data_IF_583632067769
#
_entry.id   IF_583632067769
#
_cell.length_a   1.000
_cell.length_b   1.000
_cell.length_c   1.000
_cell.angle_alpha   90.00
_cell.angle_beta   90.00
_cell.angle_gamma   90.00
#
_symmetry.space_group_name_H-M   'P 1'
#
loop_
_entity.id
_entity.type
_entity.pdbx_description
1 polymer ?
2 non-polymer ?
3 non-polymer ?
4 water ?
#
# COMPACT_ATOMS: atom_id res chain seq x y z
N UNK A 13 -2.85 -29.58 9.81
CA UNK A 13 -2.62 -28.31 10.54
C UNK A 13 -2.00 -28.64 11.92
N UNK A 14 -0.83 -28.05 12.21
CA UNK A 14 -0.29 -27.94 13.60
C UNK A 14 -0.24 -26.48 14.14
N UNK A 17 1.87 -23.34 14.21
CA UNK A 17 2.61 -22.18 13.67
C UNK A 17 4.01 -22.09 14.36
N UNK A 18 4.64 -20.90 14.28
CA UNK A 18 5.86 -20.58 15.04
C UNK A 18 7.15 -21.34 14.74
N UNK A 19 7.85 -20.96 13.66
CA UNK A 19 9.13 -21.60 13.26
C UNK A 19 10.36 -20.67 12.94
N UNK A 20 10.18 -19.34 12.71
CA UNK A 20 11.36 -18.47 12.47
C UNK A 20 12.18 -18.03 13.72
N UNK A 21 13.31 -18.71 13.93
CA UNK A 21 14.16 -18.49 15.08
C UNK A 21 15.43 -17.76 14.71
N UNK A 22 15.88 -17.92 13.47
CA UNK A 22 17.15 -17.34 13.02
C UNK A 22 16.88 -16.54 11.79
N UNK A 23 17.01 -15.22 11.89
CA UNK A 23 16.75 -14.29 10.78
C UNK A 23 18.01 -13.53 10.23
N UNK A 24 18.44 -13.91 9.02
CA UNK A 24 19.66 -13.29 8.45
C UNK A 24 19.09 -12.17 7.71
N UNK A 25 19.47 -10.99 8.16
CA UNK A 25 18.62 -9.85 7.92
C UNK A 25 18.84 -9.25 6.54
N UNK A 26 20.09 -9.23 6.02
CA UNK A 26 20.37 -8.78 4.63
C UNK A 26 19.59 -9.57 3.57
N UNK A 27 19.63 -10.89 3.67
CA UNK A 27 19.07 -11.77 2.66
C UNK A 27 17.55 -11.87 2.72
N UNK A 28 16.96 -12.07 3.90
CA UNK A 28 15.48 -12.08 4.00
C UNK A 28 14.95 -10.71 3.70
N UNK A 29 15.73 -9.68 3.95
CA UNK A 29 15.34 -8.35 3.57
C UNK A 29 15.27 -8.23 2.04
N UNK A 30 16.27 -8.76 1.34
CA UNK A 30 16.33 -8.61 -0.10
C UNK A 30 15.19 -9.38 -0.72
N UNK A 31 14.93 -10.60 -0.25
CA UNK A 31 13.85 -11.42 -0.78
C UNK A 31 12.48 -10.74 -0.62
N UNK A 32 12.23 -10.21 0.57
CA UNK A 32 10.96 -9.59 0.90
C UNK A 32 10.75 -8.31 0.16
N UNK A 33 11.74 -7.44 0.11
CA UNK A 33 11.65 -6.24 -0.69
C UNK A 33 11.31 -6.54 -2.17
N UNK A 34 12.01 -7.53 -2.70
CA UNK A 34 11.82 -7.95 -4.05
C UNK A 34 10.41 -8.50 -4.26
N UNK A 35 9.89 -9.23 -3.28
CA UNK A 35 8.57 -9.79 -3.41
C UNK A 35 7.54 -8.68 -3.38
N UNK A 36 7.77 -7.64 -2.57
CA UNK A 36 6.80 -6.53 -2.46
C UNK A 36 6.80 -5.66 -3.70
N UNK A 37 7.98 -5.55 -4.29
CA UNK A 37 8.11 -4.91 -5.57
C UNK A 37 7.25 -5.64 -6.58
N UNK A 38 7.42 -6.93 -6.70
CA UNK A 38 6.69 -7.73 -7.70
C UNK A 38 5.19 -7.62 -7.45
N UNK A 39 4.85 -7.68 -6.16
CA UNK A 39 3.48 -7.69 -5.76
C UNK A 39 2.95 -6.31 -6.13
N UNK A 40 3.70 -5.28 -5.83
CA UNK A 40 3.25 -3.94 -6.14
C UNK A 40 2.93 -3.74 -7.60
N UNK A 41 3.74 -4.32 -8.45
CA UNK A 41 3.59 -4.07 -9.88
C UNK A 41 2.40 -4.83 -10.39
N UNK A 42 2.20 -6.06 -9.90
CA UNK A 42 1.04 -6.87 -10.26
C UNK A 42 -0.25 -6.13 -9.88
N UNK A 43 -0.31 -5.60 -8.66
CA UNK A 43 -1.48 -4.91 -8.16
C UNK A 43 -1.70 -3.65 -9.02
N UNK A 44 -0.65 -2.88 -9.24
CA UNK A 44 -0.71 -1.68 -10.05
C UNK A 44 -1.30 -1.98 -11.41
N UNK A 45 -0.82 -3.05 -12.02
CA UNK A 45 -1.26 -3.40 -13.35
C UNK A 45 -2.68 -3.89 -13.38
N UNK A 46 -3.10 -4.67 -12.38
CA UNK A 46 -4.48 -5.18 -12.25
C UNK A 46 -5.45 -4.05 -11.95
N UNK A 47 -4.94 -3.00 -11.32
CA UNK A 47 -5.73 -1.91 -10.85
C UNK A 47 -5.92 -0.99 -12.04
N UNK A 48 -4.85 -0.76 -12.79
CA UNK A 48 -4.86 -0.10 -14.10
C UNK A 48 -5.32 -1.00 -15.27
N UNK A 49 -6.51 -1.60 -15.12
CA UNK A 49 -7.17 -2.38 -16.20
C UNK A 49 -8.69 -2.27 -16.05
N UNK A 54 -10.06 4.16 -16.81
CA UNK A 54 -8.65 4.56 -16.82
C UNK A 54 -8.45 5.81 -16.01
N UNK A 55 -8.07 5.68 -14.75
CA UNK A 55 -8.07 6.89 -13.94
C UNK A 55 -6.93 7.08 -12.92
N UNK A 56 -7.22 7.98 -11.99
CA UNK A 56 -6.32 8.48 -11.01
C UNK A 56 -6.55 7.88 -9.65
N UNK A 57 -5.48 7.39 -9.07
CA UNK A 57 -5.58 6.66 -7.84
C UNK A 57 -4.26 6.62 -7.15
N UNK A 58 -4.36 6.12 -5.93
CA UNK A 58 -3.27 5.81 -5.07
C UNK A 58 -3.73 4.62 -4.16
N UNK A 59 -2.76 3.81 -3.76
CA UNK A 59 -3.02 2.70 -2.90
C UNK A 59 -1.71 2.37 -2.25
N UNK A 60 -1.77 1.55 -1.22
CA UNK A 60 -0.60 1.12 -0.54
C UNK A 60 -0.42 -0.36 -0.74
N UNK A 61 0.44 -0.75 -1.65
CA UNK A 61 0.74 -2.18 -1.84
C UNK A 61 1.29 -2.82 -0.55
N UNK A 62 2.00 -2.03 0.22
CA UNK A 62 2.52 -2.52 1.49
C UNK A 62 1.44 -2.80 2.55
N UNK A 63 0.42 -1.96 2.67
CA UNK A 63 -0.67 -2.26 3.60
C UNK A 63 -1.39 -3.50 3.17
N UNK A 64 -1.61 -3.66 1.87
CA UNK A 64 -2.37 -4.77 1.32
C UNK A 64 -1.60 -6.05 1.52
N UNK A 65 -0.31 -6.04 1.21
CA UNK A 65 0.61 -7.18 1.47
C UNK A 65 0.67 -7.54 2.94
N UNK A 66 0.61 -6.54 3.78
CA UNK A 66 0.66 -6.75 5.23
C UNK A 66 -0.60 -7.45 5.73
N UNK A 67 -1.75 -6.98 5.28
CA UNK A 67 -2.98 -7.68 5.64
C UNK A 67 -2.97 -9.14 5.15
N UNK A 68 -2.62 -9.36 3.91
CA UNK A 68 -2.61 -10.71 3.36
C UNK A 68 -1.57 -11.62 3.99
N UNK A 69 -0.48 -11.05 4.42
CA UNK A 69 0.51 -11.82 5.18
C UNK A 69 0.03 -12.15 6.61
N UNK A 70 -0.85 -11.34 7.18
CA UNK A 70 -1.52 -11.65 8.45
C UNK A 70 -2.49 -12.83 8.18
N UNK A 71 -3.27 -12.76 7.10
CA UNK A 71 -4.12 -13.89 6.70
C UNK A 71 -3.27 -15.15 6.54
N UNK A 72 -2.12 -15.01 5.89
CA UNK A 72 -1.18 -16.09 5.65
C UNK A 72 -0.62 -16.77 6.95
N UNK A 73 -0.43 -15.97 7.99
CA UNK A 73 0.05 -16.45 9.25
C UNK A 73 -0.90 -17.52 9.77
N UNK A 74 -2.20 -17.34 9.56
CA UNK A 74 -3.18 -18.33 10.02
C UNK A 74 -3.72 -19.32 8.97
N UNK A 75 -3.14 -19.33 7.77
CA UNK A 75 -3.65 -20.12 6.66
C UNK A 75 -3.18 -21.57 6.73
N UNK A 76 -3.97 -22.50 6.22
CA UNK A 76 -3.56 -23.87 6.00
C UNK A 76 -2.97 -24.05 4.61
N UNK A 77 -2.49 -25.25 4.31
CA UNK A 77 -1.66 -25.50 3.11
C UNK A 77 -2.17 -24.89 1.82
N UNK A 78 -3.38 -25.24 1.38
CA UNK A 78 -3.88 -24.84 0.07
C UNK A 78 -3.95 -23.30 -0.07
N UNK A 79 -4.52 -22.63 0.92
CA UNK A 79 -4.58 -21.17 1.01
C UNK A 79 -3.21 -20.45 1.08
N UNK A 80 -2.29 -21.00 1.85
CA UNK A 80 -0.88 -20.57 1.87
C UNK A 80 -0.34 -20.51 0.45
N UNK A 81 -0.45 -21.63 -0.25
CA UNK A 81 -0.04 -21.70 -1.63
C UNK A 81 -0.59 -20.58 -2.49
N UNK A 82 -1.91 -20.38 -2.50
CA UNK A 82 -2.45 -19.31 -3.35
C UNK A 82 -1.93 -17.97 -2.94
N UNK A 83 -1.90 -17.74 -1.63
CA UNK A 83 -1.52 -16.44 -1.13
C UNK A 83 -0.07 -16.17 -1.41
N UNK A 84 0.77 -17.16 -1.23
CA UNK A 84 2.20 -16.95 -1.51
C UNK A 84 2.45 -16.63 -2.96
N UNK A 85 1.73 -17.28 -3.85
CA UNK A 85 1.90 -16.98 -5.29
C UNK A 85 1.40 -15.51 -5.54
N UNK A 86 0.29 -15.12 -4.95
CA UNK A 86 -0.19 -13.77 -5.22
C UNK A 86 0.91 -12.80 -4.74
N UNK A 87 1.47 -13.08 -3.58
CA UNK A 87 2.46 -12.18 -3.02
C UNK A 87 3.90 -12.37 -3.55
N UNK A 88 4.13 -13.32 -4.43
CA UNK A 88 5.49 -13.57 -4.91
C UNK A 88 6.46 -13.94 -3.77
N UNK A 89 5.96 -14.55 -2.68
CA UNK A 89 6.84 -15.05 -1.62
C UNK A 89 7.36 -16.40 -2.07
N UNK A 90 8.64 -16.69 -1.94
CA UNK A 90 9.15 -18.08 -2.13
C UNK A 90 8.49 -19.14 -1.24
N UNK A 91 8.51 -20.41 -1.69
CA UNK A 91 8.01 -21.57 -0.90
C UNK A 91 8.30 -21.55 0.62
N UNK A 92 9.55 -21.27 0.93
CA UNK A 92 10.14 -21.67 2.20
C UNK A 92 9.98 -20.62 3.29
N UNK A 93 9.54 -19.43 2.88
CA UNK A 93 9.93 -18.17 3.49
C UNK A 93 9.26 -18.00 4.85
N UNK A 94 9.70 -18.76 5.83
CA UNK A 94 8.95 -18.82 7.08
C UNK A 94 9.27 -17.59 7.90
N UNK A 95 10.43 -17.01 7.63
CA UNK A 95 10.84 -15.77 8.28
C UNK A 95 10.16 -14.52 7.75
N UNK A 96 9.16 -14.66 6.87
CA UNK A 96 8.56 -13.49 6.25
C UNK A 96 8.02 -12.55 7.27
N UNK A 97 7.34 -13.09 8.28
CA UNK A 97 6.61 -12.25 9.25
C UNK A 97 7.59 -11.42 10.09
N UNK A 98 8.64 -12.03 10.61
CA UNK A 98 9.73 -11.27 11.24
C UNK A 98 10.44 -10.25 10.29
N UNK A 99 10.72 -10.64 9.06
CA UNK A 99 11.29 -9.69 8.16
C UNK A 99 10.35 -8.48 8.04
N UNK A 100 9.06 -8.76 7.93
CA UNK A 100 8.07 -7.75 7.58
C UNK A 100 7.89 -6.83 8.74
N UNK A 101 7.96 -7.40 9.92
CA UNK A 101 7.90 -6.58 11.14
C UNK A 101 8.95 -5.45 11.23
N UNK A 102 10.18 -5.73 10.77
CA UNK A 102 11.21 -4.71 10.74
C UNK A 102 11.25 -3.89 9.47
N UNK A 103 10.19 -3.89 8.65
CA UNK A 103 10.12 -2.95 7.50
C UNK A 103 9.47 -1.61 7.87
N UNK A 104 9.00 -1.52 9.10
CA UNK A 104 8.56 -0.28 9.73
C UNK A 104 9.78 0.63 9.89
N UNK A 105 9.54 1.91 9.64
CA UNK A 105 10.56 2.95 9.75
C UNK A 105 9.99 4.02 10.71
N UNK A 106 10.75 5.09 10.90
CA UNK A 106 10.34 6.19 11.75
C UNK A 106 9.48 7.14 10.90
N UNK A 107 9.65 7.14 9.59
CA UNK A 107 8.66 7.77 8.76
C UNK A 107 7.38 6.95 8.52
N UNK A 108 7.41 5.63 8.71
CA UNK A 108 6.23 4.82 8.34
C UNK A 108 5.74 3.95 9.45
N UNK A 109 4.49 4.10 9.87
CA UNK A 109 4.00 3.21 10.94
C UNK A 109 3.16 2.11 10.40
N UNK A 110 3.24 0.92 10.99
CA UNK A 110 2.33 -0.16 10.57
C UNK A 110 1.89 -0.98 11.74
N UNK A 111 0.56 -1.08 11.95
CA UNK A 111 -0.07 -1.84 13.02
C UNK A 111 -1.16 -2.71 12.45
N UNK A 112 -1.44 -3.78 13.15
CA UNK A 112 -2.33 -4.83 12.71
C UNK A 112 -3.14 -5.32 13.90
N UNK A 113 -4.39 -5.68 13.67
CA UNK A 113 -5.31 -6.01 14.74
C UNK A 113 -6.41 -6.92 14.20
N UNK A 114 -6.92 -7.75 15.09
CA UNK A 114 -8.02 -8.63 14.80
C UNK A 114 -9.11 -8.32 15.76
N UNK A 115 -10.32 -8.34 15.26
CA UNK A 115 -11.51 -8.34 16.07
C UNK A 115 -12.30 -9.59 15.73
N UNK A 116 -12.97 -10.14 16.73
CA UNK A 116 -13.76 -11.34 16.55
C UNK A 116 -14.97 -11.37 17.49
N UNK A 117 -16.01 -12.08 17.07
CA UNK A 117 -17.15 -12.31 17.95
C UNK A 117 -16.72 -13.31 19.03
N UNK A 118 -17.32 -13.24 20.20
CA UNK A 118 -17.00 -14.21 21.25
C UNK A 118 -17.36 -15.65 20.85
N UNK A 119 -18.22 -15.82 19.85
CA UNK A 119 -18.46 -17.19 19.38
C UNK A 119 -17.41 -17.71 18.37
N UNK A 120 -16.41 -16.91 18.02
CA UNK A 120 -15.27 -17.44 17.23
C UNK A 120 -14.03 -17.58 18.13
N UNK A 121 -13.62 -18.82 18.43
CA UNK A 121 -12.43 -19.05 19.26
C UNK A 121 -11.15 -18.99 18.40
N UNK A 122 -10.21 -18.14 18.80
CA UNK A 122 -8.93 -18.05 18.13
C UNK A 122 -7.90 -18.98 18.81
N UNK A 123 -7.23 -19.81 18.04
CA UNK A 123 -6.19 -20.68 18.61
C UNK A 123 -5.21 -19.86 19.41
N UNK A 124 -4.80 -20.40 20.54
CA UNK A 124 -3.67 -19.89 21.37
C UNK A 124 -2.42 -19.62 20.55
N UNK A 125 -2.11 -20.51 19.62
CA UNK A 125 -0.93 -20.38 18.81
C UNK A 125 -1.03 -19.11 17.99
N UNK A 126 -2.23 -18.85 17.46
CA UNK A 126 -2.38 -17.65 16.68
C UNK A 126 -2.28 -16.46 17.60
N UNK A 127 -2.90 -16.55 18.76
CA UNK A 127 -2.77 -15.48 19.76
C UNK A 127 -1.31 -15.21 20.07
N UNK A 128 -0.51 -16.23 20.36
CA UNK A 128 0.89 -15.96 20.67
C UNK A 128 1.62 -15.28 19.51
N UNK A 129 1.46 -15.80 18.30
CA UNK A 129 2.18 -15.26 17.18
C UNK A 129 1.81 -13.80 16.99
N UNK A 130 0.53 -13.48 17.21
CA UNK A 130 0.02 -12.14 16.94
C UNK A 130 0.58 -11.13 17.93
N UNK A 131 0.77 -11.55 19.16
CA UNK A 131 1.39 -10.70 20.15
C UNK A 131 2.83 -10.45 19.84
N UNK A 132 3.53 -11.47 19.36
CA UNK A 132 4.94 -11.33 19.03
C UNK A 132 5.16 -10.38 17.86
N UNK A 133 4.36 -10.55 16.81
CA UNK A 133 4.62 -9.84 15.57
C UNK A 133 3.96 -8.45 15.57
N UNK A 134 2.77 -8.33 16.15
CA UNK A 134 2.00 -7.11 16.09
C UNK A 134 1.93 -6.34 17.42
N UNK A 135 2.43 -6.96 18.48
CA UNK A 135 2.29 -6.39 19.84
C UNK A 135 0.81 -6.10 20.18
N UNK A 136 -0.08 -6.97 19.77
CA UNK A 136 -1.51 -6.82 19.99
C UNK A 136 -2.19 -8.19 20.20
N UNK A 137 -3.30 -8.21 20.93
CA UNK A 137 -4.10 -9.42 21.09
C UNK A 137 -5.44 -9.21 20.40
N UNK A 138 -5.98 -10.28 19.83
CA UNK A 138 -7.36 -10.27 19.34
C UNK A 138 -8.34 -9.64 20.29
N UNK A 139 -9.21 -8.79 19.77
CA UNK A 139 -10.17 -8.12 20.60
C UNK A 139 -11.54 -8.63 20.26
N UNK A 140 -12.41 -8.59 21.27
CA UNK A 140 -13.74 -9.12 21.15
C UNK A 140 -14.74 -8.07 20.68
N UNK A 141 -15.54 -8.45 19.72
CA UNK A 141 -16.69 -7.69 19.29
C UNK A 141 -17.83 -7.88 20.30
N UNK A 142 -18.74 -6.91 20.35
CA UNK A 142 -19.95 -7.03 21.15
C UNK A 142 -21.12 -7.36 20.24
N UNK A 143 -22.30 -7.49 20.85
CA UNK A 143 -23.54 -7.82 20.14
C UNK A 143 -23.99 -6.70 19.19
N UNK A 144 -23.66 -5.45 19.56
CA UNK A 144 -24.07 -4.24 18.85
C UNK A 144 -23.29 -3.87 17.58
N UNK A 145 -23.98 -3.91 16.44
CA UNK A 145 -23.35 -3.64 15.14
C UNK A 145 -22.70 -2.25 15.04
N UNK A 146 -23.38 -1.23 15.57
CA UNK A 146 -22.92 0.17 15.53
C UNK A 146 -21.74 0.40 16.46
N UNK A 147 -21.80 -0.23 17.62
CA UNK A 147 -20.68 -0.23 18.55
C UNK A 147 -19.43 -0.80 17.92
N UNK A 148 -19.57 -1.93 17.23
CA UNK A 148 -18.43 -2.62 16.61
C UNK A 148 -17.79 -1.77 15.50
N UNK A 149 -18.65 -1.21 14.68
CA UNK A 149 -18.23 -0.29 13.65
C UNK A 149 -17.42 0.91 14.19
N UNK A 150 -17.85 1.50 15.32
CA UNK A 150 -17.14 2.64 15.92
C UNK A 150 -15.83 2.19 16.50
N UNK A 151 -15.82 1.02 17.12
CA UNK A 151 -14.58 0.44 17.63
C UNK A 151 -13.59 0.37 16.50
N UNK A 152 -14.00 -0.28 15.44
CA UNK A 152 -13.08 -0.57 14.36
C UNK A 152 -12.61 0.70 13.66
N UNK A 153 -13.56 1.56 13.34
CA UNK A 153 -13.23 2.73 12.59
C UNK A 153 -12.39 3.65 13.43
N UNK A 154 -12.61 3.64 14.73
CA UNK A 154 -11.83 4.48 15.62
C UNK A 154 -10.42 3.90 15.72
N UNK A 155 -10.28 2.58 15.79
CA UNK A 155 -8.93 2.01 15.75
C UNK A 155 -8.11 2.53 14.54
N UNK A 156 -8.74 2.52 13.36
CA UNK A 156 -8.09 2.92 12.14
C UNK A 156 -7.72 4.38 12.11
N UNK A 157 -8.69 5.19 12.49
CA UNK A 157 -8.45 6.62 12.69
C UNK A 157 -7.27 6.81 13.60
N UNK A 158 -7.25 6.09 14.71
CA UNK A 158 -6.25 6.38 15.71
C UNK A 158 -4.88 6.10 15.08
N UNK A 159 -4.83 5.17 14.13
CA UNK A 159 -3.55 4.68 13.58
C UNK A 159 -3.18 5.17 12.18
N UNK A 160 -3.91 6.18 11.73
CA UNK A 160 -3.66 6.86 10.49
C UNK A 160 -3.67 8.38 10.71
N UNK A 161 -3.41 8.83 11.92
CA UNK A 161 -3.48 10.24 12.27
C UNK A 161 -4.79 10.92 11.86
N UNK A 162 -5.88 10.18 12.03
CA UNK A 162 -7.25 10.55 11.66
C UNK A 162 -7.46 10.88 10.18
N UNK A 163 -6.59 10.42 9.30
CA UNK A 163 -6.79 10.69 7.85
C UNK A 163 -7.85 9.77 7.28
N UNK A 164 -8.02 8.64 7.95
CA UNK A 164 -9.02 7.69 7.54
C UNK A 164 -9.96 7.49 8.72
N UNK A 165 -10.99 8.34 8.74
CA UNK A 165 -11.92 8.42 9.87
C UNK A 165 -13.10 7.45 9.70
N UNK A 166 -13.25 6.86 8.51
CA UNK A 166 -14.37 5.93 8.31
C UNK A 166 -14.03 4.87 7.30
N UNK A 167 -13.21 3.91 7.69
CA UNK A 167 -12.84 2.85 6.75
C UNK A 167 -14.04 2.00 6.35
N UNK A 168 -14.89 1.69 7.33
CA UNK A 168 -16.01 0.79 7.07
C UNK A 168 -17.31 1.53 7.08
N UNK A 169 -18.13 1.30 6.06
CA UNK A 169 -19.50 1.86 6.04
C UNK A 169 -20.45 1.18 6.96
N UNK A 170 -20.25 -0.13 7.12
CA UNK A 170 -21.15 -0.96 7.89
C UNK A 170 -20.42 -2.20 8.34
N UNK A 171 -21.03 -2.89 9.27
CA UNK A 171 -20.48 -4.11 9.80
C UNK A 171 -21.62 -5.05 10.04
N UNK A 172 -21.88 -5.91 9.06
CA UNK A 172 -23.02 -6.83 9.15
C UNK A 172 -23.07 -7.57 10.50
N UNK A 173 -24.31 -7.78 10.95
CA UNK A 173 -24.62 -8.59 12.14
C UNK A 173 -23.92 -9.96 12.15
N UNK A 174 -23.80 -10.58 10.98
CA UNK A 174 -23.19 -11.90 10.84
C UNK A 174 -21.64 -11.89 10.87
N UNK A 175 -21.06 -10.75 11.22
CA UNK A 175 -19.62 -10.63 11.16
C UNK A 175 -19.02 -11.31 12.36
N UNK A 176 -18.10 -12.24 12.12
CA UNK A 176 -17.35 -12.85 13.21
C UNK A 176 -15.84 -12.61 13.20
N UNK A 177 -15.28 -12.13 12.09
CA UNK A 177 -13.82 -11.88 12.03
C UNK A 177 -13.48 -10.65 11.22
N UNK A 178 -12.71 -9.77 11.82
CA UNK A 178 -12.12 -8.66 11.10
C UNK A 178 -10.61 -8.65 11.31
N UNK A 179 -9.86 -8.74 10.21
CA UNK A 179 -8.42 -8.55 10.25
C UNK A 179 -8.17 -7.21 9.61
N UNK A 180 -7.35 -6.39 10.25
CA UNK A 180 -6.98 -5.06 9.76
C UNK A 180 -5.47 -4.77 9.77
N UNK A 181 -5.07 -3.81 8.94
CA UNK A 181 -3.73 -3.24 8.95
C UNK A 181 -3.92 -1.79 8.71
N UNK A 182 -3.07 -0.96 9.30
CA UNK A 182 -3.07 0.48 9.06
C UNK A 182 -1.65 1.00 9.04
N UNK A 183 -1.40 1.89 8.09
CA UNK A 183 -0.12 2.48 7.77
C UNK A 183 -0.28 3.99 7.89
N UNK A 184 0.73 4.64 8.47
CA UNK A 184 0.84 6.11 8.47
C UNK A 184 2.25 6.49 8.09
N UNK A 185 2.37 7.29 7.04
CA UNK A 185 3.67 7.71 6.58
C UNK A 185 3.64 9.19 6.66
N UNK A 186 4.70 9.75 7.23
CA UNK A 186 4.81 11.19 7.32
C UNK A 186 6.25 11.57 7.35
N UNK A 187 6.59 12.52 6.50
CA UNK A 187 7.99 12.89 6.23
C UNK A 187 8.13 14.26 5.58
N UNK A 188 9.28 14.87 5.81
CA UNK A 188 9.52 16.22 5.33
C UNK A 188 10.42 16.18 4.10
N UNK A 189 10.24 17.11 3.17
CA UNK A 189 11.22 17.29 2.11
C UNK A 189 12.56 17.78 2.70
N UNK A 190 13.69 17.34 2.16
CA UNK A 190 14.97 17.90 2.51
C UNK A 190 14.97 19.37 2.12
N UNK A 191 14.49 19.68 0.92
CA UNK A 191 14.29 21.08 0.52
C UNK A 191 12.80 21.32 0.36
N UNK A 192 12.27 22.20 1.20
CA UNK A 192 10.88 22.60 1.16
C UNK A 192 10.55 23.52 -0.02
N UNK A 193 9.27 23.60 -0.35
CA UNK A 193 8.84 24.52 -1.37
C UNK A 193 8.40 25.77 -0.66
N UNK A 194 8.40 26.87 -1.37
CA UNK A 194 7.97 28.10 -0.81
C UNK A 194 6.52 28.33 -1.20
N UNK A 195 5.61 28.39 -0.22
CA UNK A 195 4.16 28.47 -0.49
C UNK A 195 3.68 29.77 -1.08
N UNK A 196 4.54 30.79 -1.20
CA UNK A 196 4.19 31.98 -1.95
C UNK A 196 4.39 31.67 -3.42
N UNK A 197 5.21 30.66 -3.73
CA UNK A 197 5.42 30.26 -5.13
C UNK A 197 4.41 29.20 -5.59
N UNK A 198 3.56 28.76 -4.68
CA UNK A 198 2.50 27.84 -5.04
C UNK A 198 1.34 28.59 -5.68
N UNK A 199 0.91 28.13 -6.86
CA UNK A 199 -0.04 28.88 -7.68
C UNK A 199 -1.10 27.95 -8.26
N UNK A 200 -2.29 28.49 -8.45
CA UNK A 200 -3.35 27.77 -9.13
C UNK A 200 -3.16 28.09 -10.60
N UNK A 201 -2.83 27.08 -11.39
CA UNK A 201 -2.39 27.27 -12.75
C UNK A 201 -3.45 26.71 -13.68
N UNK A 202 -3.68 27.29 -14.83
CA UNK A 202 -4.69 26.76 -15.74
C UNK A 202 -4.29 25.40 -16.29
N UNK A 203 -5.29 24.56 -16.53
CA UNK A 203 -5.02 23.22 -16.99
C UNK A 203 -6.11 22.84 -17.97
N UNK A 204 -5.68 22.28 -19.10
CA UNK A 204 -6.48 22.43 -20.32
C UNK A 204 -7.75 21.54 -20.42
N UNK A 205 -7.64 20.27 -20.00
CA UNK A 205 -8.80 19.39 -19.83
C UNK A 205 -9.81 19.39 -21.06
N UNK A 208 -14.62 21.53 -20.31
CA UNK A 208 -14.58 22.66 -19.37
C UNK A 208 -13.24 22.77 -18.65
N UNK A 209 -12.50 23.86 -18.92
CA UNK A 209 -11.13 24.12 -18.40
C UNK A 209 -11.09 24.34 -16.87
N UNK A 210 -10.01 23.91 -16.21
CA UNK A 210 -9.89 24.10 -14.77
C UNK A 210 -8.59 24.76 -14.31
N UNK A 211 -8.44 24.89 -13.00
CA UNK A 211 -7.25 25.41 -12.39
C UNK A 211 -6.78 24.37 -11.42
N UNK A 212 -5.48 24.15 -11.40
CA UNK A 212 -4.90 23.13 -10.59
C UNK A 212 -3.73 23.68 -9.76
N UNK A 213 -3.57 23.14 -8.56
CA UNK A 213 -2.59 23.66 -7.61
C UNK A 213 -1.20 23.08 -7.91
N UNK A 214 -0.24 24.00 -8.05
CA UNK A 214 1.08 23.73 -8.56
C UNK A 214 2.12 24.31 -7.64
N UNK A 215 2.96 23.45 -7.07
CA UNK A 215 4.10 23.96 -6.31
C UNK A 215 5.25 24.19 -7.30
N UNK A 216 5.93 25.32 -7.17
CA UNK A 216 6.99 25.67 -8.10
C UNK A 216 8.30 25.97 -7.39
N UNK A 217 9.39 25.64 -8.04
CA UNK A 217 10.71 25.92 -7.51
C UNK A 217 11.68 25.76 -8.67
N UNK A 218 12.50 26.78 -8.88
CA UNK A 218 13.28 26.97 -10.09
C UNK A 218 14.54 26.16 -10.06
N UNK A 219 14.99 25.84 -8.85
CA UNK A 219 16.26 25.18 -8.63
C UNK A 219 16.12 24.04 -7.62
N UNK A 220 15.02 23.31 -7.67
CA UNK A 220 14.84 22.20 -6.76
C UNK A 220 15.79 21.03 -7.02
N UNK A 221 16.30 20.40 -5.95
CA UNK A 221 17.14 19.20 -6.10
C UNK A 221 16.34 17.95 -6.45
N UNK A 222 16.42 17.65 -7.73
CA UNK A 222 15.88 16.45 -8.25
C UNK A 222 17.03 15.63 -8.82
N UNK A 223 16.99 14.35 -8.51
CA UNK A 223 17.76 13.35 -9.26
C UNK A 223 16.87 12.83 -10.36
N UNK A 224 17.33 12.85 -11.60
CA UNK A 224 16.49 12.50 -12.74
C UNK A 224 17.28 12.15 -13.97
N UNK A 225 16.67 11.35 -14.80
CA UNK A 225 17.23 10.97 -16.07
C UNK A 225 16.10 10.42 -16.88
N UNK A 226 16.33 10.29 -18.17
CA UNK A 226 15.42 9.66 -19.09
C UNK A 226 15.82 8.19 -19.24
N UNK A 227 14.85 7.29 -19.16
CA UNK A 227 15.07 5.87 -19.43
C UNK A 227 14.56 5.58 -20.85
N UNK A 228 15.45 5.14 -21.75
CA UNK A 228 15.10 4.76 -23.14
C UNK A 228 14.07 3.60 -23.26
N UNK A 229 13.88 2.79 -22.23
CA UNK A 229 12.97 1.64 -22.35
C UNK A 229 11.49 2.01 -22.09
N UNK A 230 11.24 2.68 -20.97
CA UNK A 230 9.94 3.26 -20.71
C UNK A 230 9.64 4.49 -21.63
N UNK A 231 10.67 5.10 -22.20
CA UNK A 231 10.58 6.37 -22.88
C UNK A 231 9.98 7.38 -21.90
N UNK A 232 10.71 7.64 -20.82
CA UNK A 232 10.13 8.30 -19.67
C UNK A 232 11.17 9.00 -18.85
N UNK A 233 10.80 10.16 -18.31
CA UNK A 233 11.68 10.85 -17.40
C UNK A 233 11.44 10.21 -16.06
N UNK A 234 12.53 9.91 -15.38
CA UNK A 234 12.50 9.29 -14.06
C UNK A 234 13.06 10.34 -13.12
N UNK A 235 12.38 10.62 -12.02
CA UNK A 235 12.81 11.66 -11.11
C UNK A 235 12.49 11.28 -9.69
N UNK A 236 13.28 11.82 -8.77
CA UNK A 236 13.10 11.53 -7.34
C UNK A 236 13.32 12.78 -6.48
N UNK A 237 12.43 12.99 -5.52
CA UNK A 237 12.54 14.10 -4.61
C UNK A 237 12.81 13.48 -3.30
N UNK A 238 13.82 13.99 -2.60
CA UNK A 238 14.22 13.37 -1.35
C UNK A 238 13.45 13.89 -0.14
N UNK A 239 13.10 12.93 0.72
CA UNK A 239 12.37 13.18 1.95
C UNK A 239 13.22 12.69 3.04
N UNK A 240 12.84 13.00 4.27
CA UNK A 240 13.48 12.50 5.46
C UNK A 240 13.15 11.01 5.67
N UNK A 241 13.84 10.34 6.61
CA UNK A 241 13.50 8.97 6.97
C UNK A 241 13.73 7.99 5.78
N UNK A 242 14.73 8.24 4.94
CA UNK A 242 14.99 7.40 3.77
C UNK A 242 13.76 7.08 2.89
N UNK A 243 12.92 8.06 2.70
CA UNK A 243 11.79 7.93 1.80
C UNK A 243 12.02 8.90 0.69
N UNK A 244 11.58 8.56 -0.51
CA UNK A 244 11.62 9.47 -1.62
C UNK A 244 10.28 9.42 -2.34
N UNK A 245 10.01 10.47 -3.10
CA UNK A 245 8.91 10.49 -4.06
C UNK A 245 9.49 10.33 -5.43
N UNK A 246 9.06 9.27 -6.09
CA UNK A 246 9.61 8.87 -7.33
C UNK A 246 8.54 9.07 -8.33
N UNK A 247 8.93 9.67 -9.44
CA UNK A 247 8.00 10.01 -10.48
C UNK A 247 8.42 9.51 -11.82
N UNK A 248 7.51 8.89 -12.55
CA UNK A 248 7.80 8.54 -13.92
C UNK A 248 6.82 9.23 -14.82
N UNK A 249 7.34 10.07 -15.71
CA UNK A 249 6.48 10.75 -16.64
C UNK A 249 6.95 10.47 -18.07
N UNK A 250 5.97 10.15 -18.90
CA UNK A 250 6.24 9.97 -20.32
C UNK A 250 7.15 11.14 -20.82
N UNK A 251 8.14 10.87 -21.65
CA UNK A 251 9.18 11.89 -21.85
C UNK A 251 8.68 13.02 -22.72
N UNK A 252 7.60 12.75 -23.46
CA UNK A 252 6.91 13.79 -24.23
C UNK A 252 5.53 13.29 -24.69
N UNK A 253 4.83 14.08 -25.49
CA UNK A 253 3.45 13.78 -25.82
C UNK A 253 3.32 12.64 -26.81
N UNK A 254 4.42 12.29 -27.48
CA UNK A 254 4.40 11.21 -28.45
C UNK A 254 4.10 9.87 -27.73
N UNK A 255 4.31 9.80 -26.42
CA UNK A 255 4.12 8.52 -25.70
C UNK A 255 3.11 8.61 -24.57
N UNK A 256 2.15 7.69 -24.58
CA UNK A 256 1.10 7.64 -23.58
C UNK A 256 1.51 6.89 -22.29
N UNK A 257 0.89 7.25 -21.18
CA UNK A 257 1.17 6.63 -19.90
C UNK A 257 0.95 5.12 -19.92
N UNK A 258 -0.04 4.66 -20.69
CA UNK A 258 -0.30 3.22 -20.77
C UNK A 258 0.87 2.50 -21.39
N UNK A 259 1.48 3.06 -22.42
CA UNK A 259 2.60 2.34 -22.99
C UNK A 259 3.74 2.27 -21.94
N UNK A 260 4.00 3.39 -21.27
CA UNK A 260 5.06 3.41 -20.27
C UNK A 260 4.81 2.33 -19.23
N UNK A 261 3.59 2.27 -18.73
CA UNK A 261 3.21 1.30 -17.68
C UNK A 261 3.44 -0.17 -18.06
N UNK A 262 3.11 -0.50 -19.30
CA UNK A 262 3.13 -1.88 -19.73
C UNK A 262 4.59 -2.27 -19.98
N UNK A 263 5.42 -1.27 -20.23
CA UNK A 263 6.82 -1.53 -20.38
C UNK A 263 7.42 -1.71 -18.99
N UNK A 264 6.73 -1.28 -17.96
CA UNK A 264 7.29 -1.31 -16.64
C UNK A 264 7.23 -2.72 -16.03
N UNK A 265 8.10 -3.59 -16.51
CA UNK A 265 8.29 -4.93 -15.98
C UNK A 265 9.06 -4.88 -14.68
N UNK A 266 9.01 -5.93 -13.88
CA UNK A 266 9.80 -5.96 -12.66
C UNK A 266 11.33 -5.73 -12.91
N UNK A 267 11.92 -6.32 -13.94
CA UNK A 267 13.34 -6.13 -14.21
C UNK A 267 13.64 -4.67 -14.64
N UNK A 268 12.78 -4.12 -15.49
CA UNK A 268 12.89 -2.72 -15.89
C UNK A 268 12.75 -1.81 -14.67
N UNK A 269 11.73 -2.03 -13.86
CA UNK A 269 11.49 -1.21 -12.68
C UNK A 269 12.72 -1.21 -11.74
N UNK A 270 13.24 -2.41 -11.45
CA UNK A 270 14.42 -2.59 -10.58
C UNK A 270 15.69 -1.96 -11.13
N UNK A 271 15.92 -2.08 -12.44
CA UNK A 271 17.07 -1.43 -13.06
C UNK A 271 16.96 0.12 -12.96
N UNK A 272 15.75 0.65 -13.13
CA UNK A 272 15.50 2.07 -12.89
C UNK A 272 15.80 2.45 -11.44
N UNK A 273 15.32 1.69 -10.47
CA UNK A 273 15.52 2.10 -9.09
C UNK A 273 16.99 2.03 -8.67
N UNK A 274 17.72 1.09 -9.28
CA UNK A 274 19.16 0.98 -9.06
C UNK A 274 19.87 2.20 -9.61
N UNK A 275 19.59 2.54 -10.86
CA UNK A 275 20.28 3.66 -11.48
C UNK A 275 19.88 4.93 -10.75
N UNK A 276 18.60 5.00 -10.44
CA UNK A 276 18.12 6.14 -9.69
C UNK A 276 18.91 6.31 -8.40
N UNK A 277 19.18 5.21 -7.71
CA UNK A 277 19.77 5.30 -6.36
C UNK A 277 21.23 5.76 -6.36
N UNK A 278 21.88 5.73 -7.51
CA UNK A 278 23.22 6.30 -7.66
C UNK A 278 23.24 7.65 -8.37
N UNK A 279 22.09 8.20 -8.74
CA UNK A 279 22.02 9.45 -9.46
C UNK A 279 22.16 10.66 -8.52
N UNK A 280 22.88 11.70 -8.96
CA UNK A 280 22.98 12.91 -8.15
C UNK A 280 21.71 13.75 -8.26
N UNK A 281 21.40 14.37 -7.13
CA UNK A 281 20.41 15.45 -7.10
C UNK A 281 21.02 16.69 -7.75
N UNK A 282 20.24 17.34 -8.60
CA UNK A 282 20.70 18.51 -9.30
C UNK A 282 19.53 19.52 -9.45
N UNK A 283 19.87 20.82 -9.52
CA UNK A 283 18.84 21.86 -9.49
C UNK A 283 18.01 21.74 -10.76
N UNK A 284 16.71 21.78 -10.59
CA UNK A 284 15.82 21.43 -11.65
C UNK A 284 14.59 22.30 -11.49
N UNK A 285 14.18 22.96 -12.56
CA UNK A 285 12.92 23.66 -12.50
C UNK A 285 11.82 22.63 -12.29
N UNK A 286 11.07 22.79 -11.21
CA UNK A 286 10.10 21.78 -10.82
C UNK A 286 8.73 22.43 -10.65
N UNK A 287 7.72 21.86 -11.28
CA UNK A 287 6.35 22.31 -11.12
C UNK A 287 5.55 21.12 -10.68
N UNK A 288 5.52 20.93 -9.37
CA UNK A 288 5.03 19.68 -8.81
C UNK A 288 3.55 19.87 -8.56
N UNK A 289 2.71 19.04 -9.19
CA UNK A 289 1.29 19.02 -8.84
C UNK A 289 1.12 18.71 -7.36
N UNK A 290 0.22 19.46 -6.76
CA UNK A 290 0.10 19.39 -5.32
C UNK A 290 -0.97 18.34 -5.04
N UNK A 291 -0.59 17.08 -5.25
CA UNK A 291 -1.51 15.96 -5.28
C UNK A 291 -2.20 15.82 -3.95
N UNK A 292 -3.51 15.77 -3.97
CA UNK A 292 -4.25 15.17 -2.87
C UNK A 292 -5.13 14.07 -3.45
N UNK A 293 -4.93 12.84 -3.02
CA UNK A 293 -5.74 11.76 -3.57
C UNK A 293 -6.33 10.87 -2.48
N UNK A 294 -7.61 10.58 -2.60
CA UNK A 294 -8.28 9.65 -1.73
C UNK A 294 -8.93 8.56 -2.57
N UNK A 295 -8.59 7.31 -2.25
CA UNK A 295 -9.05 6.14 -2.99
C UNK A 295 -9.59 5.12 -2.00
N UNK A 296 -10.80 4.64 -2.23
CA UNK A 296 -11.32 3.40 -1.59
C UNK A 296 -11.67 2.38 -2.64
N UNK A 297 -11.38 1.13 -2.34
CA UNK A 297 -11.43 0.08 -3.33
C UNK A 297 -11.58 -1.23 -2.57
N UNK A 298 -12.42 -2.10 -3.11
CA UNK A 298 -12.39 -3.53 -2.80
C UNK A 298 -11.17 -4.16 -3.44
N UNK A 299 -10.12 -4.30 -2.65
CA UNK A 299 -8.88 -4.79 -3.16
C UNK A 299 -8.87 -6.29 -3.31
N UNK A 300 -9.77 -7.01 -2.64
CA UNK A 300 -9.88 -8.42 -2.92
C UNK A 300 -10.28 -8.60 -4.38
N UNK A 301 -11.16 -7.75 -4.86
CA UNK A 301 -11.70 -7.96 -6.17
C UNK A 301 -10.59 -7.68 -7.23
N UNK A 302 -9.65 -6.82 -6.87
CA UNK A 302 -8.46 -6.56 -7.69
C UNK A 302 -7.39 -7.65 -7.54
N UNK A 303 -7.08 -7.99 -6.32
CA UNK A 303 -6.24 -9.14 -5.96
C UNK A 303 -6.53 -10.31 -6.86
N UNK A 304 -7.81 -10.56 -6.97
CA UNK A 304 -8.36 -11.78 -7.48
C UNK A 304 -8.17 -11.92 -9.02
N UNK A 305 -7.86 -10.80 -9.65
CA UNK A 305 -7.48 -10.79 -11.03
C UNK A 305 -6.08 -11.40 -11.21
N UNK A 306 -5.36 -11.65 -10.13
CA UNK A 306 -4.02 -12.21 -10.21
C UNK A 306 -4.00 -13.74 -10.17
N UNK A 307 -5.14 -14.40 -9.93
CA UNK A 307 -5.20 -15.88 -9.91
C UNK A 307 -6.34 -16.30 -10.77
N UNK A 308 -6.36 -17.55 -11.15
CA UNK A 308 -7.39 -17.98 -12.03
C UNK A 308 -8.59 -18.38 -11.13
N UNK A 309 -8.56 -19.60 -10.61
CA UNK A 309 -9.58 -20.01 -9.68
C UNK A 309 -9.43 -19.24 -8.36
N UNK A 310 -10.56 -18.87 -7.77
CA UNK A 310 -10.61 -18.02 -6.60
C UNK A 310 -10.32 -18.82 -5.30
N UNK A 311 -9.26 -18.39 -4.60
CA UNK A 311 -8.79 -19.03 -3.37
C UNK A 311 -9.84 -19.04 -2.23
N UNK A 312 -10.76 -18.08 -2.28
CA UNK A 312 -11.69 -17.81 -1.19
C UNK A 312 -12.70 -18.92 -0.96
N UNK A 313 -13.07 -19.61 -2.04
CA UNK A 313 -13.95 -20.76 -1.94
C UNK A 313 -13.36 -21.94 -1.19
N UNK A 314 -12.06 -21.97 -1.00
CA UNK A 314 -11.46 -23.05 -0.20
C UNK A 314 -10.66 -22.46 0.94
N UNK A 315 -11.00 -21.22 1.30
CA UNK A 315 -10.38 -20.52 2.41
C UNK A 315 -10.17 -21.47 3.54
N UNK A 316 -8.91 -21.68 3.86
CA UNK A 316 -8.50 -22.52 4.98
C UNK A 316 -7.68 -21.71 5.96
N UNK A 317 -8.31 -21.26 7.04
CA UNK A 317 -7.63 -20.55 8.12
C UNK A 317 -7.51 -21.40 9.40
N UNK A 318 -7.14 -22.64 9.22
CA UNK A 318 -7.04 -23.53 10.37
C UNK A 318 -5.92 -23.10 11.32
N UNK A 319 -4.95 -22.29 10.87
CA UNK A 319 -3.91 -21.74 11.73
C UNK A 319 -4.49 -20.79 12.77
N UNK A 320 -5.55 -20.09 12.36
CA UNK A 320 -6.14 -19.04 13.17
C UNK A 320 -7.19 -19.56 14.13
N UNK A 321 -7.96 -20.54 13.65
CA UNK A 321 -9.09 -21.07 14.39
C UNK A 321 -9.50 -22.44 13.83
N UNK A 322 -10.06 -23.26 14.70
CA UNK A 322 -10.55 -24.57 14.36
C UNK A 322 -11.92 -24.43 13.69
N UNK A 323 -12.58 -23.31 13.92
CA UNK A 323 -13.85 -23.02 13.29
C UNK A 323 -13.75 -23.02 11.74
N UNK A 324 -14.58 -23.84 11.09
CA UNK A 324 -14.61 -23.96 9.63
C UNK A 324 -15.57 -22.99 8.88
N UNK A 325 -16.46 -22.28 9.58
CA UNK A 325 -17.46 -21.44 8.92
C UNK A 325 -17.01 -20.02 8.69
N UNK A 326 -15.70 -19.79 8.52
CA UNK A 326 -15.23 -18.44 8.22
C UNK A 326 -15.19 -18.27 6.73
N UNK A 327 -15.65 -17.12 6.27
CA UNK A 327 -15.60 -16.79 4.86
C UNK A 327 -15.06 -15.40 4.64
N UNK A 328 -14.17 -15.29 3.67
CA UNK A 328 -13.61 -14.03 3.23
C UNK A 328 -14.21 -13.66 1.85
N UNK A 329 -14.86 -12.52 1.77
CA UNK A 329 -15.51 -12.18 0.53
C UNK A 329 -15.16 -10.78 -0.01
N UNK A 330 -14.46 -9.97 0.74
CA UNK A 330 -14.06 -8.65 0.29
C UNK A 330 -12.93 -8.13 1.11
N UNK A 331 -12.23 -7.09 0.62
CA UNK A 331 -11.24 -6.39 1.42
C UNK A 331 -11.33 -4.88 1.19
N UNK A 332 -11.83 -4.13 2.17
CA UNK A 332 -11.75 -2.68 2.06
C UNK A 332 -10.33 -2.18 2.08
N UNK A 333 -9.97 -1.38 1.09
CA UNK A 333 -8.70 -0.66 1.12
C UNK A 333 -9.01 0.82 0.93
N UNK A 334 -8.35 1.65 1.73
CA UNK A 334 -8.44 3.08 1.56
C UNK A 334 -7.07 3.69 1.69
N UNK A 335 -6.72 4.58 0.76
CA UNK A 335 -5.52 5.40 0.80
C UNK A 335 -5.85 6.91 0.69
N UNK A 336 -5.24 7.73 1.56
CA UNK A 336 -5.22 9.20 1.48
C UNK A 336 -3.77 9.64 1.36
N UNK A 337 -3.43 10.37 0.31
CA UNK A 337 -2.06 10.83 0.12
C UNK A 337 -2.05 12.30 -0.28
N UNK A 338 -1.17 13.06 0.37
CA UNK A 338 -1.11 14.53 0.26
C UNK A 338 0.31 15.04 0.13
N UNK A 339 0.60 15.70 -0.97
CA UNK A 339 1.85 16.46 -1.06
C UNK A 339 1.57 17.90 -0.66
N UNK A 340 2.41 18.45 0.23
CA UNK A 340 2.42 19.89 0.55
C UNK A 340 3.82 20.46 0.34
N UNK A 341 4.02 21.71 0.69
CA UNK A 341 5.31 22.36 0.55
C UNK A 341 6.32 21.86 1.58
N UNK A 342 5.82 21.33 2.67
CA UNK A 342 6.72 20.93 3.74
C UNK A 342 7.05 19.47 3.61
N UNK A 343 6.14 18.69 3.03
CA UNK A 343 6.32 17.25 3.03
C UNK A 343 5.21 16.43 2.43
N UNK A 344 5.21 15.16 2.78
CA UNK A 344 4.17 14.20 2.41
C UNK A 344 3.49 13.59 3.62
N UNK A 345 2.18 13.36 3.52
CA UNK A 345 1.45 12.53 4.46
C UNK A 345 0.60 11.55 3.67
N UNK A 346 0.77 10.28 3.98
CA UNK A 346 0.05 9.23 3.32
C UNK A 346 -0.44 8.20 4.34
N UNK A 347 -1.73 7.91 4.31
CA UNK A 347 -2.33 6.93 5.19
C UNK A 347 -3.01 5.86 4.37
N UNK A 348 -3.01 4.63 4.90
CA UNK A 348 -3.72 3.54 4.28
C UNK A 348 -4.24 2.61 5.31
N UNK A 349 -5.36 1.97 5.02
CA UNK A 349 -5.84 0.88 5.84
C UNK A 349 -6.44 -0.22 4.98
N UNK A 350 -6.33 -1.45 5.46
CA UNK A 350 -6.97 -2.54 4.77
C UNK A 350 -7.59 -3.49 5.79
N UNK A 351 -8.79 -3.98 5.46
CA UNK A 351 -9.56 -4.81 6.33
C UNK A 351 -10.18 -5.92 5.51
N UNK A 352 -10.36 -7.09 6.12
CA UNK A 352 -11.15 -8.12 5.52
C UNK A 352 -12.50 -7.80 6.07
N UNK A 353 -13.38 -7.35 5.21
CA UNK A 353 -14.62 -6.75 5.61
C UNK A 353 -15.35 -6.38 4.35
N UNK A 354 -16.54 -5.84 4.54
CA UNK A 354 -17.30 -5.30 3.43
C UNK A 354 -16.58 -4.05 2.91
N UNK A 355 -16.68 -3.85 1.61
CA UNK A 355 -15.89 -2.83 0.90
C UNK A 355 -16.76 -1.95 0.04
N UNK A 356 -16.29 -0.74 -0.22
CA UNK A 356 -16.95 0.19 -1.12
C UNK A 356 -15.88 0.76 -2.01
N UNK A 357 -16.30 1.22 -3.17
CA UNK A 357 -15.34 1.71 -4.11
C UNK A 357 -15.68 3.18 -4.37
N UNK A 358 -14.69 4.05 -4.18
CA UNK A 358 -14.76 5.45 -4.56
C UNK A 358 -13.37 6.01 -4.84
N UNK A 359 -13.17 6.50 -6.05
CA UNK A 359 -11.91 7.18 -6.44
C UNK A 359 -12.13 8.69 -6.54
N UNK A 360 -11.52 9.39 -5.59
CA UNK A 360 -11.53 10.86 -5.58
C UNK A 360 -10.16 11.36 -6.06
N UNK A 361 -10.18 12.20 -7.06
CA UNK A 361 -8.96 12.67 -7.67
C UNK A 361 -9.13 14.09 -8.32
N UNK A 362 -8.01 14.75 -8.43
CA UNK A 362 -7.89 16.04 -9.10
C UNK A 362 -7.19 15.71 -10.42
N UNK A 363 -7.78 16.05 -11.56
CA UNK A 363 -7.13 15.72 -12.84
C UNK A 363 -5.76 16.41 -12.96
N UNK A 364 -4.81 15.77 -13.64
CA UNK A 364 -3.51 16.38 -13.91
C UNK A 364 -2.85 15.74 -15.14
N UNK A 365 -1.63 16.19 -15.43
CA UNK A 365 -0.84 15.62 -16.48
C UNK A 365 -0.36 14.23 -16.02
N UNK A 366 -0.26 13.29 -16.96
CA UNK A 366 0.00 11.90 -16.62
C UNK A 366 1.35 11.61 -16.04
N UNK A 367 1.32 10.87 -14.94
CA UNK A 367 2.52 10.24 -14.40
C UNK A 367 2.19 9.19 -13.40
N UNK A 368 3.16 8.31 -13.15
CA UNK A 368 3.11 7.47 -11.99
C UNK A 368 4.03 7.99 -10.95
N UNK A 369 3.66 7.74 -9.68
CA UNK A 369 4.47 8.13 -8.55
C UNK A 369 4.43 7.05 -7.50
N UNK A 370 5.48 7.07 -6.68
CA UNK A 370 5.62 6.18 -5.56
C UNK A 370 6.19 6.95 -4.42
N UNK A 371 5.77 6.59 -3.24
CA UNK A 371 6.54 6.91 -2.07
C UNK A 371 7.39 5.66 -1.85
N UNK A 372 8.69 5.79 -2.01
CA UNK A 372 9.57 4.62 -1.99
C UNK A 372 10.41 4.57 -0.73
N UNK A 373 10.54 3.41 -0.15
CA UNK A 373 11.37 3.17 1.03
C UNK A 373 12.74 2.81 0.51
N UNK A 374 13.66 3.75 0.63
CA UNK A 374 14.94 3.55 -0.03
C UNK A 374 15.89 2.69 0.83
N UNK A 375 15.57 2.55 2.13
CA UNK A 375 16.18 1.53 3.02
C UNK A 375 15.83 0.06 2.66
N UNK A 376 14.54 -0.27 2.62
CA UNK A 376 14.15 -1.67 2.42
C UNK A 376 13.84 -1.97 0.95
N UNK A 377 13.75 -0.92 0.13
CA UNK A 377 13.62 -1.02 -1.33
C UNK A 377 12.28 -1.59 -1.80
N UNK A 378 11.21 -0.95 -1.36
CA UNK A 378 9.88 -1.31 -1.86
C UNK A 378 8.99 -0.08 -1.86
N UNK A 379 7.89 -0.15 -2.61
CA UNK A 379 6.90 0.92 -2.65
C UNK A 379 5.92 0.93 -1.46
N UNK A 380 5.95 1.96 -0.61
CA UNK A 380 4.99 2.00 0.50
C UNK A 380 3.62 2.41 -0.04
N UNK A 381 3.63 3.39 -0.94
CA UNK A 381 2.44 3.81 -1.68
C UNK A 381 2.73 3.93 -3.15
N UNK A 382 1.74 3.69 -4.01
CA UNK A 382 1.88 3.91 -5.44
C UNK A 382 0.64 4.60 -5.98
N UNK A 383 0.79 5.24 -7.14
CA UNK A 383 -0.26 6.11 -7.63
C UNK A 383 -0.09 6.48 -9.09
N UNK A 384 -1.16 6.98 -9.63
CA UNK A 384 -1.20 7.23 -11.02
C UNK A 384 -2.03 8.46 -11.21
N UNK A 385 -1.55 9.35 -12.06
CA UNK A 385 -2.35 10.50 -12.51
C UNK A 385 -2.52 10.32 -13.98
N UNK A 386 -3.75 10.40 -14.43
CA UNK A 386 -4.06 10.28 -15.84
C UNK A 386 -4.88 11.45 -16.36
N UNK A 387 -4.50 11.91 -17.54
CA UNK A 387 -5.31 12.91 -18.25
C UNK A 387 -6.20 12.26 -19.32
N UNK A 388 -7.50 12.11 -19.02
CA UNK A 388 -8.51 11.71 -20.03
C UNK A 388 -8.88 12.85 -20.98
#
# INVERSE_FOLDING_TARGET
YVHHHHHHTGSFCPGPVTLCSDLESHSTEAVLGDALVDFSLKLYHAFSAMKKVETNMAFSPFSIASLLTQVLLGAGENTKTNLESILSYPKDFTCVHQALKGFTTKGVTSVSQIFHSPDLAIRDTFVNASRTLYSSSPRVLSNNSDANLELINTWVAKNTNNKISRLLDSLPSDTRLVLLNAIYLSAKWKTTFDPKKTRMEPFHFKNSVIKVPMMNSKKYPVAHFIDQTLKAKVGQLQLSHNLSLVILVPQNLKHRLEDMEQALSPSVFKAIMEKLEMSKFQPTLLTLPRIKVTTSQDMLSIMEKLEFFDFSYDLNLCGLTEDPDLQVSAMQHQTVLELTETGVEAAAASAISVARTLLVFEVQQPFLFMLWDQQHKFPVFMGRVYDPRA
#
